data_IF_434102467432
#
_entry.id   IF_434102467432
#
_cell.length_a   1.000
_cell.length_b   1.000
_cell.length_c   1.000
_cell.angle_alpha   90.00
_cell.angle_beta   90.00
_cell.angle_gamma   90.00
#
_symmetry.space_group_name_H-M   'P 1'
#
loop_
_entity.id
_entity.type
_entity.pdbx_description
1 polymer ?
#
# COMPACT_ATOMS: atom_id res chain seq x y z
N UNK A 1 -15.17 -14.82 16.89
CA UNK A 1 -13.83 -14.99 17.18
C UNK A 1 -12.96 -15.51 16.22
N UNK A 2 -11.89 -15.02 15.91
CA UNK A 2 -11.10 -15.10 14.74
C UNK A 2 -10.58 -16.29 14.57
N UNK A 3 -10.26 -17.86 13.96
CA UNK A 3 -9.42 -18.59 13.60
C UNK A 3 -7.98 -18.70 13.41
N UNK A 4 -7.38 -18.16 13.94
CA UNK A 4 -6.14 -17.63 13.77
C UNK A 4 -4.97 -19.10 13.42
N UNK A 5 -5.55 -19.87 14.10
CA UNK A 5 -4.34 -20.93 14.15
C UNK A 5 -3.67 -21.33 12.94
N UNK A 6 -4.52 -21.85 12.29
CA UNK A 6 -4.04 -22.50 10.60
C UNK A 6 -4.08 -21.57 9.84
N UNK A 7 -3.93 -20.06 9.79
CA UNK A 7 -4.86 -19.22 8.89
C UNK A 7 -3.06 -18.78 8.57
N UNK A 8 -3.13 -19.15 6.89
CA UNK A 8 -1.54 -18.73 6.02
C UNK A 8 -1.20 -17.59 7.03
N UNK A 9 -2.04 -16.37 6.28
CA UNK A 9 -1.88 -14.86 6.98
C UNK A 9 -1.43 -14.56 8.31
N UNK A 10 -2.10 -15.36 9.55
CA UNK A 10 -1.66 -15.17 10.54
C UNK A 10 0.11 -15.72 10.98
N UNK A 11 0.16 -17.15 10.40
CA UNK A 11 1.43 -17.80 10.08
C UNK A 11 2.42 -16.83 9.44
N UNK A 12 2.47 -16.53 8.67
CA UNK A 12 3.02 -15.30 7.50
C UNK A 12 3.28 -13.96 8.49
N UNK A 13 2.17 -13.60 9.05
CA UNK A 13 2.79 -12.38 10.15
C UNK A 13 3.64 -12.45 11.26
N UNK A 14 3.38 -13.69 11.73
CA UNK A 14 4.18 -13.99 13.54
C UNK A 14 5.42 -14.31 12.73
N UNK A 15 5.72 -15.32 11.38
CA UNK A 15 7.27 -15.40 10.49
C UNK A 15 8.15 -13.98 10.70
N UNK A 16 7.05 -13.18 10.10
CA UNK A 16 8.35 -11.90 9.93
C UNK A 16 7.91 -11.09 10.96
N UNK A 17 7.34 -10.94 12.23
CA UNK A 17 7.15 -10.27 13.46
C UNK A 17 7.64 -10.61 14.34
N UNK A 18 7.53 -12.16 14.72
CA UNK A 18 8.11 -12.84 15.93
C UNK A 18 5.94 -13.29 16.47
N UNK A 19 6.11 -14.37 16.94
CA UNK A 19 4.71 -14.87 17.68
C UNK A 19 3.86 -14.00 18.75
N UNK A 20 4.84 -13.27 19.32
CA UNK A 20 3.84 -12.17 20.51
C UNK A 20 3.76 -11.06 19.82
N UNK A 21 4.91 -10.31 18.92
CA UNK A 21 4.23 -9.04 18.27
C UNK A 21 3.02 -9.15 17.28
N UNK A 22 3.41 -10.50 16.10
CA UNK A 22 2.69 -10.81 15.36
C UNK A 22 1.32 -11.33 15.98
N UNK A 23 1.03 -12.08 16.87
CA UNK A 23 -0.37 -12.20 17.67
C UNK A 23 -0.70 -10.99 17.95
N UNK A 24 -0.11 -9.89 18.94
CA UNK A 24 -0.96 -8.47 19.03
C UNK A 24 -1.30 -7.98 18.11
N UNK A 25 -0.45 -8.00 16.87
CA UNK A 25 -0.85 -7.04 15.54
C UNK A 25 -2.19 -7.59 15.24
N UNK A 26 -2.51 -8.93 15.13
CA UNK A 26 -3.65 -9.52 14.34
C UNK A 26 -4.57 -9.51 15.24
N UNK A 27 -4.28 -9.21 16.28
CA UNK A 27 -5.62 -9.06 17.26
C UNK A 27 -6.40 -7.60 17.24
N UNK A 28 -5.26 -6.66 16.60
CA UNK A 28 -5.50 -5.58 16.77
C UNK A 28 -6.52 -5.02 15.59
N UNK A 29 -6.35 -6.04 14.29
CA UNK A 29 -6.60 -5.72 12.86
C UNK A 29 -8.17 -6.22 12.85
N UNK A 30 -8.91 -5.13 11.79
CA UNK A 30 -10.38 -6.12 11.71
C UNK A 30 -9.83 -6.67 10.40
N UNK A 31 -9.78 -8.51 10.29
CA UNK A 31 -10.00 -8.48 9.20
C UNK A 31 -11.19 -9.34 8.37
N UNK A 32 -11.52 -9.22 7.48
CA UNK A 32 -13.07 -10.04 7.03
C UNK A 32 -12.18 -11.96 6.44
N UNK A 33 -13.42 -12.61 7.28
CA UNK A 33 -13.03 -14.02 7.02
C UNK A 33 -12.43 -14.73 5.71
N UNK A 34 -12.98 -14.48 4.60
CA UNK A 34 -12.34 -13.99 3.60
C UNK A 34 -10.87 -14.36 3.19
N UNK A 35 -10.26 -13.40 3.63
CA UNK A 35 -8.68 -13.52 3.98
C UNK A 35 -8.35 -13.65 5.09
N UNK A 36 -8.90 -14.72 5.63
CA UNK A 36 -8.13 -15.45 7.03
C UNK A 36 -8.10 -17.29 6.09
N UNK A 37 -9.49 -17.14 5.40
CA UNK A 37 -9.15 -18.84 5.17
C UNK A 37 -8.25 -19.55 4.60
N UNK A 38 -7.50 -19.24 3.89
CA UNK A 38 -6.68 -19.85 2.98
C UNK A 38 -5.96 -20.64 4.53
N UNK A 39 -5.76 -21.52 3.61
CA UNK A 39 -4.59 -22.52 4.81
C UNK A 39 -4.08 -23.68 4.04
N UNK A 40 -2.88 -23.96 4.57
CA UNK A 40 -1.49 -24.87 3.77
C UNK A 40 -0.39 -24.55 3.86
N UNK A 41 0.47 -24.34 2.58
CA UNK A 41 1.72 -24.75 2.30
C UNK A 41 2.17 -23.38 1.23
N UNK A 42 0.80 -23.07 0.32
CA UNK A 42 0.96 -22.23 -1.11
C UNK A 42 0.14 -21.17 -0.36
N UNK A 43 0.90 -19.87 -0.65
CA UNK A 43 1.11 -18.61 0.18
C UNK A 43 -0.40 -17.75 -1.44
N UNK A 44 -1.50 -17.55 -1.37
CA UNK A 44 -2.01 -16.66 -2.78
C UNK A 44 -1.11 -15.03 -2.43
N UNK A 45 -1.03 -14.45 -3.46
CA UNK A 45 -0.85 -13.08 -3.18
C UNK A 45 -1.74 -12.03 -2.61
N UNK A 46 -2.87 -12.57 -2.37
CA UNK A 46 -4.11 -12.02 -1.67
C UNK A 46 -3.63 -12.21 -0.35
N UNK A 47 -3.32 -13.12 0.24
CA UNK A 47 -2.67 -13.73 1.66
C UNK A 47 -1.55 -12.96 2.09
N UNK A 48 -0.31 -12.78 0.94
CA UNK A 48 0.42 -12.13 1.10
C UNK A 48 0.50 -10.49 1.17
N UNK A 49 -0.17 -10.30 0.37
CA UNK A 49 -0.38 -8.63 0.48
C UNK A 49 -1.10 -8.23 1.83
N UNK A 50 -2.06 -9.17 2.34
CA UNK A 50 -2.71 -8.91 3.76
C UNK A 50 -1.49 -9.18 4.94
N UNK A 51 -0.82 -9.56 4.89
CA UNK A 51 0.36 -10.01 5.79
C UNK A 51 1.29 -9.16 5.54
N UNK A 52 1.80 -8.41 4.23
CA UNK A 52 2.73 -7.66 4.46
C UNK A 52 1.90 -6.03 4.71
N UNK A 53 0.81 -6.06 4.42
CA UNK A 53 -0.71 -5.29 5.33
C UNK A 53 -0.59 -5.09 6.73
N UNK A 54 -0.66 -6.17 7.08
CA UNK A 54 -0.54 -6.33 8.58
C UNK A 54 1.03 -5.46 9.58
N UNK A 55 2.35 -6.21 8.75
CA UNK A 55 3.57 -6.09 9.30
C UNK A 55 3.89 -4.30 8.82
N UNK A 56 3.50 -3.86 7.69
CA UNK A 56 3.54 -2.52 7.69
C UNK A 56 2.86 -1.52 8.49
N UNK A 57 1.37 -1.82 9.30
CA UNK A 57 0.69 -1.11 10.09
C UNK A 57 1.63 -1.26 11.36
N UNK A 58 2.50 -2.41 11.65
CA UNK A 58 3.23 -2.35 13.07
C UNK A 58 3.77 -1.84 12.67
N UNK A 59 5.00 -1.39 11.74
CA UNK A 59 6.15 -0.39 11.74
C UNK A 59 5.73 1.14 11.55
N UNK A 60 4.35 1.65 11.44
CA UNK A 60 3.69 2.83 11.87
C UNK A 60 3.48 2.38 12.87
N UNK A 61 2.62 1.80 13.62
CA UNK A 61 2.79 1.91 15.31
C UNK A 61 4.11 2.19 16.04
N UNK A 62 5.26 1.29 15.71
CA UNK A 62 6.50 1.55 16.15
C UNK A 62 6.79 3.13 15.69
N UNK A 63 7.01 3.93 14.35
CA UNK A 63 7.16 5.02 14.37
C UNK A 63 6.45 6.14 14.71
N UNK A 64 5.19 5.98 14.94
CA UNK A 64 4.01 6.86 15.41
C UNK A 64 3.35 6.97 16.71
N UNK A 65 3.82 7.33 17.87
CA UNK A 65 3.27 7.33 19.10
C UNK A 65 2.07 7.38 19.60
N UNK A 66 1.19 8.74 18.28
CA UNK A 66 0.14 8.87 18.32
C UNK A 66 -0.70 7.84 17.72
N UNK A 67 -0.52 7.17 16.59
CA UNK A 67 -1.01 5.99 16.73
C UNK A 67 -1.22 5.03 17.09
N UNK A 68 0.27 4.67 17.80
CA UNK A 68 -0.18 3.74 18.78
C UNK A 68 -0.98 3.35 20.16
N UNK A 69 -1.18 5.21 20.58
CA UNK A 69 -1.88 5.15 21.57
C UNK A 69 -3.29 5.29 21.02
N UNK A 70 -3.70 5.57 19.67
CA UNK A 70 -4.85 5.21 19.09
C UNK A 70 -5.30 4.46 19.00
N UNK A 71 -4.60 3.45 18.82
CA UNK A 71 -4.92 1.95 18.43
C UNK A 71 -5.14 1.41 19.84
N UNK A 72 -4.56 1.29 20.66
CA UNK A 72 -4.77 1.18 21.66
C UNK A 72 -6.08 1.54 22.71
N UNK A 73 -6.84 2.66 23.27
CA UNK A 73 -7.71 3.00 23.24
C UNK A 73 -9.08 2.68 22.39
N UNK A 74 -8.32 2.41 21.04
CA UNK A 74 -10.17 1.67 20.44
C UNK A 74 -9.94 -0.27 21.02
N UNK A 75 -8.87 -1.07 21.24
CA UNK A 75 -8.72 -1.87 21.79
C UNK A 75 -9.59 -2.04 23.30
N UNK A 76 -9.17 -1.16 24.11
CA UNK A 76 -10.13 -1.06 25.35
C UNK A 76 -11.63 -0.79 25.06
N UNK A 77 -11.72 -0.46 24.01
CA UNK A 77 -13.59 -0.54 23.47
C UNK A 77 -13.68 -1.50 22.88
N UNK A 78 -12.67 -2.50 22.70
CA UNK A 78 -13.27 -3.83 21.86
C UNK A 78 -13.71 -3.45 20.43
N UNK A 79 -12.77 -2.18 19.65
CA UNK A 79 -12.63 -1.81 18.38
C UNK A 79 -11.83 -1.78 17.55
N UNK A 80 -11.50 -3.07 16.59
CA UNK A 80 -10.95 -3.67 16.45
C UNK A 80 -10.29 -1.86 14.81
N UNK A 81 -9.29 -2.27 14.12
CA UNK A 81 -8.59 -1.18 13.62
C UNK A 81 -8.98 -2.66 11.80
N UNK A 82 -9.73 -1.58 10.78
CA UNK A 82 -9.99 -1.66 9.31
C UNK A 82 -8.68 -0.91 8.70
N UNK A 83 -7.98 -1.59 7.71
CA UNK A 83 -6.79 -1.14 7.10
C UNK A 83 -7.15 -0.19 6.11
N UNK A 84 -7.65 0.45 5.81
CA UNK A 84 -8.41 1.32 4.43
C UNK A 84 -7.33 1.65 3.41
N UNK A 85 -6.02 2.55 3.93
CA UNK A 85 -5.15 2.68 2.97
C UNK A 85 -3.74 3.20 3.46
N UNK A 86 -2.47 2.72 2.92
CA UNK A 86 -1.11 3.34 3.00
C UNK A 86 -0.68 4.05 2.04
N UNK A 87 -0.38 5.15 3.08
CA UNK A 87 0.11 6.39 1.68
C UNK A 87 1.66 6.60 1.44
N UNK A 88 2.57 6.73 0.47
CA UNK A 88 3.52 6.98 0.15
C UNK A 88 4.24 7.36 -0.93
N UNK A 89 5.01 8.38 -0.45
CA UNK A 89 6.14 9.14 -1.63
C UNK A 89 7.74 8.78 -1.99
N UNK A 90 7.16 8.73 -3.37
CA UNK A 90 8.75 9.03 -4.34
C UNK A 90 8.69 10.34 -5.27
N UNK A 91 9.86 9.78 -5.47
CA UNK A 91 10.39 11.51 -6.35
C UNK A 91 10.75 11.20 -7.68
N UNK A 92 10.37 12.04 -8.78
CA UNK A 92 10.58 11.17 -9.97
C UNK A 92 11.69 12.65 -10.04
N UNK A 93 12.60 12.27 -11.33
CA UNK A 93 13.15 13.26 -11.52
C UNK A 93 13.24 13.42 -13.06
N UNK A 94 13.26 14.38 -13.65
CA UNK A 94 12.49 14.50 -15.35
C UNK A 94 13.20 12.79 -16.31
N UNK A 95 14.53 12.80 -15.99
CA UNK A 95 15.80 12.07 -16.79
C UNK A 95 15.71 10.64 -15.54
N UNK A 96 15.87 9.60 -16.11
CA UNK A 96 16.18 8.56 -15.37
C UNK A 96 16.12 8.28 -14.18
N UNK A 97 16.79 7.12 -13.16
CA UNK A 97 16.17 6.77 -11.96
C UNK A 97 16.70 7.48 -10.94
N UNK A 98 16.10 6.62 -9.39
CA UNK A 98 16.23 7.50 -8.56
C UNK A 98 17.29 7.01 -8.19
N UNK A 99 18.56 7.28 -7.76
CA UNK A 99 19.95 6.60 -7.80
C UNK A 99 19.55 5.02 -8.19
N UNK A 100 19.50 4.13 -7.60
CA UNK A 100 19.37 2.72 -7.60
C UNK A 100 18.08 2.49 -8.09
N UNK A 101 16.77 3.00 -7.29
CA UNK A 101 15.97 2.50 -7.45
C UNK A 101 14.89 3.55 -9.28
N UNK A 102 13.96 2.61 -8.99
CA UNK A 102 13.28 3.08 -10.23
C UNK A 102 13.13 4.21 -9.88
N UNK A 103 12.57 5.36 -11.13
CA UNK A 103 11.94 6.72 -10.82
C UNK A 103 10.45 6.72 -10.23
N UNK A 104 10.02 7.85 -9.69
CA UNK A 104 8.50 7.76 -9.02
C UNK A 104 7.59 6.67 -8.62
N UNK A 105 6.48 6.28 -9.18
CA UNK A 105 5.81 5.08 -8.68
C UNK A 105 5.96 3.59 -8.85
N UNK A 106 7.11 3.66 -9.96
CA UNK A 106 7.54 2.43 -10.35
C UNK A 106 8.11 1.86 -9.45
N UNK A 107 9.34 2.58 -8.41
CA UNK A 107 10.20 2.15 -7.15
C UNK A 107 9.10 0.96 -6.09
N UNK A 108 7.92 1.22 -6.33
CA UNK A 108 6.45 0.46 -5.63
C UNK A 108 5.77 -0.28 -6.55
N UNK A 109 5.78 0.49 -7.67
CA UNK A 109 4.72 -0.74 -8.75
C UNK A 109 5.04 -2.02 -9.21
N UNK A 110 6.58 -1.99 -9.10
CA UNK A 110 7.04 -3.14 -9.49
C UNK A 110 6.78 -4.25 -8.69
N UNK A 111 6.47 -3.84 -7.35
CA UNK A 111 6.01 -5.04 -6.32
C UNK A 111 4.54 -4.93 -6.07
N UNK A 112 4.01 -4.09 -6.11
CA UNK A 112 2.40 -3.73 -6.15
C UNK A 112 2.16 -4.79 -7.14
N UNK A 113 2.49 -4.35 -8.56
CA UNK A 113 1.58 -5.09 -9.44
C UNK A 113 1.88 -7.14 -9.40
N UNK A 114 2.79 -7.34 -9.21
CA UNK A 114 2.73 -9.11 -9.08
C UNK A 114 2.38 -9.91 -7.47
N UNK A 115 1.98 -8.67 -6.93
CA UNK A 115 0.88 -9.26 -5.65
C UNK A 115 -0.12 -8.53 -6.06
N UNK A 116 -0.40 -8.86 -7.23
CA UNK A 116 -1.86 -8.57 -7.66
C UNK A 116 -2.73 -7.13 -7.14
N UNK A 117 -1.68 -6.06 -7.16
CA UNK A 117 -2.53 -4.44 -6.82
C UNK A 117 -2.75 -4.00 -8.01
N UNK A 118 -3.83 -3.45 -8.81
CA UNK A 118 -3.70 -2.52 -9.77
C UNK A 118 -3.67 -0.86 -9.92
N UNK A 119 -3.56 -0.60 -10.52
CA UNK A 119 -3.52 1.17 -10.89
C UNK A 119 -5.20 1.56 -10.98
N UNK A 120 -5.71 2.27 -9.86
CA UNK A 120 -7.40 2.22 -10.29
C UNK A 120 -8.06 3.74 -10.46
N UNK A 121 -6.57 4.36 -9.86
CA UNK A 121 -7.02 5.97 -10.25
C UNK A 121 -5.88 6.80 -9.96
N UNK A 122 -5.47 7.58 -11.12
CA UNK A 122 -4.47 9.13 -11.32
C UNK A 122 -4.86 10.22 -10.57
N UNK A 123 -4.43 11.20 -9.60
CA UNK A 123 -4.36 12.28 -9.25
C UNK A 123 -3.92 13.24 -9.41
N UNK A 124 -3.70 14.27 -10.19
CA UNK A 124 -2.99 15.39 -10.39
C UNK A 124 -3.09 16.07 -9.29
N UNK A 125 -1.99 16.13 -8.63
CA UNK A 125 -1.83 17.02 -7.38
C UNK A 125 -1.08 18.05 -7.77
N UNK A 126 -1.52 19.36 -8.95
CA UNK A 126 -0.43 20.51 -9.35
C UNK A 126 0.25 21.41 -8.19
N UNK A 127 -0.88 21.60 -7.16
CA UNK A 127 -0.11 22.87 -5.87
C UNK A 127 0.95 22.11 -5.06
N UNK A 128 0.29 20.60 -5.17
CA UNK A 128 1.96 19.98 -4.50
C UNK A 128 2.99 19.22 -5.41
N UNK A 129 2.85 20.18 -6.62
CA UNK A 129 3.95 19.12 -7.96
C UNK A 129 3.94 18.13 -7.80
N UNK A 130 2.77 17.60 -7.44
CA UNK A 130 3.19 15.71 -7.28
C UNK A 130 2.03 15.32 -8.27
N UNK A 131 1.62 14.11 -8.55
CA UNK A 131 0.84 13.14 -9.18
C UNK A 131 0.53 11.66 -8.41
N UNK A 132 -0.52 11.70 -7.96
CA UNK A 132 -1.15 10.36 -6.72
C UNK A 132 -1.67 8.97 -7.72
N UNK A 133 -1.31 8.30 -6.93
CA UNK A 133 -1.49 6.80 -8.24
C UNK A 133 -2.57 5.90 -6.74
N UNK A 134 -3.34 5.51 -7.00
CA UNK A 134 -4.28 4.73 -6.02
C UNK A 134 -4.39 3.31 -6.67
N UNK A 135 -3.69 2.60 -5.94
CA UNK A 135 -3.48 1.25 -6.45
C UNK A 135 -4.18 0.31 -5.41
N UNK A 136 -5.28 -0.52 -5.95
CA UNK A 136 -6.37 -1.64 -5.64
C UNK A 136 -5.87 -2.81 -5.52
N UNK A 137 -6.14 -3.82 -4.90
CA UNK A 137 -5.84 -5.62 -4.72
C UNK A 137 -6.99 -5.99 -5.58
N UNK A 138 -6.59 -6.69 -6.97
CA UNK A 138 -7.44 -7.49 -7.82
C UNK A 138 -8.46 -8.12 -7.11
N UNK A 139 -7.88 -9.40 -6.81
CA UNK A 139 -8.84 -10.29 -5.49
C UNK A 139 -9.55 -9.50 -4.66
N UNK A 140 -9.43 -9.08 -3.70
CA UNK A 140 -10.59 -8.37 -2.88
C UNK A 140 -10.15 -7.32 -2.85
N UNK A 141 -10.79 -5.83 -3.80
CA UNK A 141 -10.62 -4.86 -3.72
C UNK A 141 -11.09 -3.79 -2.41
N UNK A 142 -11.72 -4.47 -2.00
CA UNK A 142 -12.76 -4.07 -0.96
C UNK A 142 -12.80 -4.45 0.53
N UNK A 143 -11.39 -5.30 0.76
CA UNK A 143 -10.72 -6.19 1.97
C UNK A 143 -9.72 -5.85 2.43
N UNK A 144 -8.72 -5.85 0.84
CA UNK A 144 -7.34 -5.99 1.16
C UNK A 144 -6.79 -3.90 1.14
N UNK A 145 -6.16 -3.94 1.93
CA UNK A 145 -5.48 -2.55 2.14
C UNK A 145 -5.34 -2.12 0.65
N UNK A 146 -5.72 -0.73 0.43
CA UNK A 146 -5.13 0.09 -1.07
C UNK A 146 -3.90 0.80 -0.44
N UNK A 147 -2.91 1.10 -1.40
CA UNK A 147 -1.77 1.66 -1.66
C UNK A 147 -1.92 3.18 -2.68
N UNK A 148 -1.77 4.11 -1.97
CA UNK A 148 -1.77 5.82 -2.37
C UNK A 148 -0.05 5.90 -2.64
N UNK A 149 0.58 5.99 -3.68
CA UNK A 149 1.75 6.28 -4.16
C UNK A 149 2.13 7.47 -5.05
N UNK A 150 2.06 8.88 -4.61
CA UNK A 150 2.25 9.76 -4.59
C UNK A 150 3.77 10.10 -5.33
N UNK A 151 3.76 10.57 -6.33
CA UNK A 151 5.05 10.79 -7.05
C UNK A 151 5.63 12.56 -7.03
N UNK A 152 6.90 13.38 -6.70
CA UNK A 152 7.18 14.59 -6.79
C UNK A 152 7.77 14.67 -7.87
N UNK A 153 7.02 15.53 -8.64
CA UNK A 153 7.73 16.03 -10.01
C UNK A 153 9.09 17.06 -9.78
N UNK A 154 10.19 16.71 -9.66
CA UNK A 154 11.68 17.25 -9.54
C UNK A 154 11.60 19.08 -10.76
N UNK A 155 11.08 18.29 -11.76
CA UNK A 155 11.07 19.20 -13.06
C UNK A 155 10.22 20.54 -13.01
N UNK A 156 9.33 20.13 -12.20
CA UNK A 156 8.53 21.42 -11.81
C UNK A 156 9.07 22.63 -11.00
N UNK A 157 9.94 22.47 -10.09
CA UNK A 157 10.48 23.26 -9.39
C UNK A 157 12.39 24.34 -9.58
N UNK A 158 12.75 24.86 -9.30
CA UNK A 158 13.51 25.51 -10.04
C UNK A 158 14.85 24.62 -9.78
N UNK A 159 16.43 24.93 -10.38
CA UNK A 159 17.57 24.62 -10.06
C UNK A 159 18.22 24.18 -9.30
N UNK A 160 17.65 25.24 -7.77
CA UNK A 160 18.44 24.96 -6.66
C UNK A 160 17.60 24.02 -5.97
N UNK A 161 16.85 23.55 -6.15
CA UNK A 161 15.76 22.57 -5.53
C UNK A 161 16.21 21.32 -6.39
N UNK A 162 16.06 20.74 -7.82
CA UNK A 162 16.66 19.68 -8.51
C UNK A 162 17.93 19.76 -7.70
N UNK A 163 18.65 20.23 -7.67
CA UNK A 163 20.42 20.35 -7.35
C UNK A 163 20.58 19.54 -5.76
N UNK A 164 19.14 20.38 -4.97
CA UNK A 164 19.36 19.62 -3.52
C UNK A 164 18.67 17.70 -3.81
N UNK A 165 17.50 17.61 -4.27
CA UNK A 165 16.91 16.56 -4.85
C UNK A 165 18.23 15.68 -5.74
N UNK A 166 19.04 15.72 -6.21
CA UNK A 166 20.22 14.84 -6.53
C UNK A 166 21.08 14.85 -5.54
N UNK A 167 21.39 15.36 -4.76
CA UNK A 167 22.41 15.12 -3.42
C UNK A 167 21.55 14.33 -2.49
N UNK A 168 20.51 14.61 -2.57
CA UNK A 168 19.62 13.73 -1.57
C UNK A 168 19.40 12.38 -1.84
N UNK A 169 19.08 11.94 -3.37
CA UNK A 169 18.17 11.15 -3.58
C UNK A 169 19.25 9.94 -4.61
N UNK A 170 20.53 10.45 -5.13
CA UNK A 170 21.17 9.96 -6.36
C UNK A 170 22.16 8.41 -5.41
N UNK A 171 22.34 8.71 -4.32
CA UNK A 171 23.09 7.45 -3.49
C UNK A 171 21.84 6.63 -2.65
N UNK A 172 20.28 6.53 -3.18
CA UNK A 172 19.16 5.40 -2.97
C UNK A 172 19.70 4.14 -3.41
N UNK A 173 19.46 3.37 -2.95
CA UNK A 173 19.90 1.66 -3.08
C UNK A 173 18.66 1.23 -3.01
N UNK A 174 18.55 0.32 -3.78
CA UNK A 174 17.51 -0.56 -3.93
C UNK A 174 17.21 -1.62 -2.94
N UNK A 175 16.14 -1.99 -2.38
CA UNK A 175 15.90 -2.51 -1.27
C UNK A 175 15.96 -3.96 -1.54
N UNK A 176 15.13 -4.11 -2.55
CA UNK A 176 14.72 -5.63 -3.65
C UNK A 176 16.03 -6.04 -3.81
N UNK A 177 16.62 -7.54 -2.93
CA UNK A 177 17.27 -8.52 -3.29
C UNK A 177 16.86 -9.26 -4.49
N UNK A 178 18.16 -9.91 -5.32
CA UNK A 178 18.12 -10.84 -5.87
C UNK A 178 16.64 -11.87 -5.81
N UNK A 179 16.61 -12.33 -4.54
CA UNK A 179 15.73 -13.55 -3.65
C UNK A 179 14.14 -12.49 -3.79
N UNK A 180 14.21 -11.74 -3.47
CA UNK A 180 12.96 -10.94 -3.32
C UNK A 180 12.16 -10.82 -4.64
N UNK A 181 13.04 -10.15 -5.88
CA UNK A 181 12.85 -10.32 -7.25
C UNK A 181 12.27 -11.37 -7.19
N UNK A 182 12.80 -12.79 -7.18
CA UNK A 182 12.37 -13.58 -7.96
C UNK A 182 11.17 -14.12 -7.38
N UNK A 183 11.09 -14.29 -6.41
CA UNK A 183 9.80 -14.36 -5.17
C UNK A 183 8.52 -13.17 -6.10
N UNK A 184 8.48 -12.47 -6.16
CA UNK A 184 8.01 -11.03 -6.93
C UNK A 184 7.09 -11.83 -8.62
N UNK A 185 8.59 -12.30 -9.08
CA UNK A 185 8.21 -12.60 -10.58
C UNK A 185 7.45 -14.32 -10.44
N UNK A 186 7.36 -15.04 -9.52
CA UNK A 186 6.37 -15.93 -9.08
C UNK A 186 5.16 -15.72 -8.90
N UNK A 187 5.13 -14.91 -8.00
CA UNK A 187 3.53 -14.14 -7.73
C UNK A 187 3.30 -13.74 -8.95
N UNK A 188 3.72 -12.81 -9.95
CA UNK A 188 3.42 -12.25 -11.03
C UNK A 188 3.09 -13.53 -12.16
N UNK A 189 3.52 -14.50 -12.08
CA UNK A 189 3.46 -16.06 -13.08
C UNK A 189 2.12 -16.98 -12.81
N UNK A 190 2.32 -17.23 -11.16
CA UNK A 190 1.47 -18.20 -10.76
C UNK A 190 0.65 -17.85 -10.06
N UNK A 191 0.46 -16.10 -9.30
CA UNK A 191 -0.55 -16.24 -8.38
C UNK A 191 -0.62 -16.62 -6.65
N UNK A 192 1.16 -17.24 -6.73
CA UNK A 192 0.91 -17.85 -5.66
C UNK A 192 2.33 -18.56 -5.34
N UNK A 193 3.27 -18.67 -3.99
CA UNK A 193 4.75 -19.20 -3.83
C UNK A 193 4.28 -20.29 -2.60
N UNK A 194 5.16 -21.42 -2.34
CA UNK A 194 5.27 -22.32 -1.23
C UNK A 194 5.99 -20.91 -0.33
N UNK A 195 4.83 -21.61 0.65
CA UNK A 195 5.04 -21.29 2.40
C UNK A 195 6.67 -19.90 2.78
N UNK A 196 7.54 -21.62 2.19
CA UNK A 196 8.96 -21.13 3.09
C UNK A 196 9.87 -20.17 1.91
N UNK A 197 9.26 -19.92 1.12
CA UNK A 197 9.37 -18.77 -0.16
C UNK A 197 8.87 -17.74 0.61
N UNK A 198 7.64 -17.51 0.73
CA UNK A 198 7.07 -16.10 1.08
C UNK A 198 7.46 -16.00 2.36
N UNK A 199 8.38 -16.69 3.21
CA UNK A 199 8.47 -16.18 5.08
C UNK A 199 9.48 -15.50 4.21
N UNK A 200 10.58 -15.92 3.31
CA UNK A 200 11.97 -15.49 3.04
C UNK A 200 11.82 -14.35 2.44
N UNK A 201 10.78 -13.34 1.99
CA UNK A 201 10.23 -12.21 1.27
C UNK A 201 10.48 -11.20 2.76
N UNK A 202 11.46 -10.49 2.06
CA UNK A 202 10.86 -9.52 3.08
C UNK A 202 11.36 -8.26 1.88
N UNK A 203 10.58 -7.18 2.19
CA UNK A 203 10.41 -6.24 1.19
C UNK A 203 11.22 -4.90 2.01
N UNK A 204 12.01 -5.30 3.24
CA UNK A 204 12.78 -4.40 4.24
C UNK A 204 13.66 -5.49 4.86
N UNK A 205 15.21 -5.12 4.54
CA UNK A 205 15.91 -5.15 5.83
C UNK A 205 15.76 -3.91 5.89
N UNK A 206 14.94 -2.62 6.50
CA UNK A 206 15.08 -1.13 7.12
C UNK A 206 14.88 -0.52 6.29
N UNK A 207 13.98 0.72 5.84
CA UNK A 207 14.46 2.18 5.58
C UNK A 207 15.16 2.65 5.78
N UNK A 208 16.50 3.56 5.14
CA UNK A 208 16.80 4.70 6.79
C UNK A 208 16.08 5.46 6.76
N UNK A 209 16.06 6.09 7.97
CA UNK A 209 15.21 6.65 8.99
C UNK A 209 14.10 8.10 8.53
N UNK A 210 14.19 8.17 7.07
CA UNK A 210 13.93 9.36 6.64
C UNK A 210 12.64 8.80 5.75
N UNK A 211 11.86 7.22 5.83
CA UNK A 211 10.87 6.66 5.45
C UNK A 211 9.98 6.50 6.23
N UNK A 212 9.54 7.99 6.52
CA UNK A 212 8.02 8.24 7.73
C UNK A 212 6.88 8.29 7.15
N UNK A 213 6.10 6.94 6.99
CA UNK A 213 4.66 6.77 6.78
C UNK A 213 3.55 7.63 8.15
N UNK A 214 3.54 9.15 7.19
CA UNK A 214 2.34 9.68 8.06
C UNK A 214 0.72 8.79 7.75
N UNK A 215 -0.01 9.01 8.73
CA UNK A 215 -1.15 8.48 9.14
C UNK A 215 -2.13 9.21 8.14
N UNK A 216 -3.30 7.97 7.12
CA UNK A 216 -4.24 8.72 6.40
C UNK A 216 -4.83 9.27 7.10
N UNK A 217 -4.75 10.92 6.21
CA UNK A 217 -6.02 11.79 5.84
C UNK A 217 -7.13 11.23 5.63
N UNK A 218 -8.53 11.67 6.12
CA UNK A 218 -9.61 10.70 5.88
C UNK A 218 -10.48 11.30 4.76
N UNK A 219 -9.78 11.78 3.48
CA UNK A 219 -10.56 12.93 2.52
C UNK A 219 -10.09 12.68 1.03
N UNK A 220 -9.45 11.77 0.81
CA UNK A 220 -9.22 12.32 -0.42
C UNK A 220 -8.87 10.89 -1.77
N UNK A 221 -9.05 9.72 -1.14
CA UNK A 221 -9.09 8.40 -1.63
C UNK A 221 -10.22 7.99 -1.84
N UNK A 222 -11.44 8.06 -2.66
CA UNK A 222 -12.30 7.34 -2.76
C UNK A 222 -12.34 5.63 -2.51
N UNK A 223 -13.26 5.38 -1.80
CA UNK A 223 -12.25 3.37 -1.93
C UNK A 223 -12.57 2.91 -3.55
N UNK A 224 -12.04 2.42 -4.09
CA UNK A 224 -12.21 1.28 -4.92
C UNK A 224 -13.81 0.33 -4.88
N UNK A 225 -14.49 0.82 -5.48
CA UNK A 225 -16.27 0.20 -5.84
C UNK A 225 -15.77 -0.59 -7.44
N UNK A 226 -16.22 -1.29 -7.66
CA UNK A 226 -16.70 -1.92 -8.24
C UNK A 226 -17.66 -1.68 -9.15
N UNK A 227 -18.61 -0.66 -9.06
CA UNK A 227 -20.13 -0.74 -9.42
C UNK A 227 -19.83 0.54 -9.92
N UNK A 228 -18.80 1.70 -9.98
CA UNK A 228 -18.41 2.97 -10.56
C UNK A 228 -17.92 3.18 -12.15
N UNK A 229 -17.67 1.76 -12.67
CA UNK A 229 -17.49 1.77 -13.98
C UNK A 229 -18.32 1.94 -15.11
N UNK A 230 -18.38 3.34 -15.31
CA UNK A 230 -19.44 3.35 -16.72
C UNK A 230 -19.08 2.64 -18.56
N UNK A 231 -19.59 2.00 -18.31
CA UNK A 231 -19.43 1.22 -19.71
C UNK A 231 -18.61 2.36 -20.93
N UNK A 232 -18.01 2.44 -21.56
CA UNK A 232 -17.10 3.10 -22.54
C UNK A 232 -18.70 3.44 -23.56
N UNK A 233 -18.92 4.57 -23.89
CA UNK A 233 -19.91 4.86 -24.81
C UNK A 233 -21.22 5.83 -24.14
N UNK A 234 -21.54 6.10 -23.38
CA UNK A 234 -22.53 6.47 -22.40
C UNK A 234 -22.43 7.82 -22.79
N UNK A 235 -23.93 8.52 -23.33
CA UNK A 235 -23.59 9.82 -23.11
C UNK A 235 -23.60 10.74 -22.49
N UNK A 236 -22.72 12.01 -22.42
CA UNK A 236 -22.86 13.01 -21.24
C UNK A 236 -24.51 12.83 -20.40
N UNK A 237 -25.04 13.14 -19.23
CA UNK A 237 -26.17 13.64 -18.47
C UNK A 237 -26.82 14.71 -18.98
N UNK A 238 -27.68 15.30 -19.28
CA UNK A 238 -28.17 16.72 -19.49
C UNK A 238 -27.96 17.74 -17.77
N UNK A 239 -27.41 18.75 -17.92
CA UNK A 239 -27.36 19.17 -16.68
C UNK A 239 -29.01 19.94 -16.30
N UNK A 240 -29.75 19.85 -15.58
CA UNK A 240 -31.21 20.16 -15.43
C UNK A 240 -30.65 22.14 -14.99
N UNK A 241 -31.65 22.84 -16.18
CA UNK A 241 -31.44 24.55 -16.29
C UNK A 241 -32.50 25.08 -14.96
N UNK A 242 -32.10 25.33 -13.90
CA UNK A 242 -32.38 26.00 -12.91
C UNK A 242 -32.55 27.53 -13.50
N UNK A 243 -34.08 27.65 -13.55
CA UNK A 243 -34.25 29.12 -13.80
C UNK A 243 -35.16 28.73 -12.47
N UNK A 244 -34.87 30.42 -11.92
CA UNK A 244 -35.64 30.90 -10.41
C UNK A 244 -36.49 31.85 -11.34
N UNK A 245 -37.97 31.20 -10.47
CA UNK A 245 -39.25 32.52 -10.53
C UNK A 245 -38.97 33.63 -9.34
N UNK A 246 -38.74 34.99 -9.79
CA UNK A 246 -38.82 35.84 -8.68
C UNK A 246 -40.28 35.99 -8.18
N UNK A 247 -40.03 36.11 -6.53
CA UNK A 247 -40.96 37.04 -5.91
C UNK A 247 -40.62 37.37 -4.85
#
# INVERSE_FOLDING_TARGET
>A
MQDLHTSTVARLVRAHLGDEIGAVTLAALNMTPALLSDEGERVSRASMATALGAALFRTVLDGVPSAAGYVGERLEIDTRITLDHGALRTILFPDGPTGALPGGQEAFARILRPLGYVEAAQYPLPRLRMTGHAWCHLDHPEDILQYFVSELHVDQFDAGFAAAAHRVFDTSVDPLSAQAKAVLDRFAAEGSVPFAEAERFSPSSSPPSTARMNPPSKTTTKRCSPSRRKPPGSPPRATPSTTRPTA
#
